data_IF_603018336468
#
_entry.id   IF_603018336468
#
_cell.length_a   1.000
_cell.length_b   1.000
_cell.length_c   1.000
_cell.angle_alpha   90.00
_cell.angle_beta   90.00
_cell.angle_gamma   90.00
#
_symmetry.space_group_name_H-M   'P 1'
#
loop_
_entity.id
_entity.type
_entity.pdbx_description
1 polymer ?
#
# COMPACT_ATOMS: atom_id res chain seq x y z
N UNK A 1 -11.25 1.92 5.07
CA UNK A 1 -10.53 2.51 4.09
C UNK A 1 -11.59 3.03 3.14
N UNK A 2 -11.07 4.26 3.03
CA UNK A 2 -11.77 5.07 1.71
C UNK A 2 -10.65 4.81 0.37
N UNK A 3 -11.55 4.01 -0.74
CA UNK A 3 -10.86 3.94 -2.05
C UNK A 3 -11.50 4.77 -2.84
N UNK A 4 -10.69 5.68 -3.63
CA UNK A 4 -11.31 6.54 -4.36
C UNK A 4 -10.74 5.87 -5.51
N UNK A 5 -11.78 5.91 -6.53
CA UNK A 5 -11.82 5.25 -7.80
C UNK A 5 -11.47 5.87 -8.98
N UNK A 6 -10.10 5.55 -9.91
CA UNK A 6 -9.32 6.37 -10.41
C UNK A 6 -9.99 5.82 -11.44
N UNK A 7 -11.09 6.81 -12.47
CA UNK A 7 -11.58 6.11 -14.21
C UNK A 7 -12.89 5.69 -13.72
N UNK A 8 -13.54 4.99 -15.20
CA UNK A 8 -15.30 4.99 -15.14
C UNK A 8 -15.21 3.20 -15.07
N UNK A 9 -14.48 2.99 -14.00
CA UNK A 9 -14.78 1.22 -13.22
C UNK A 9 -16.51 2.25 -12.71
N UNK A 10 -17.54 1.63 -12.35
CA UNK A 10 -19.35 2.07 -12.04
C UNK A 10 -18.61 1.63 -10.47
N UNK A 11 -18.96 3.15 -10.37
CA UNK A 11 -18.44 2.57 -8.50
C UNK A 11 -19.04 1.34 -7.75
N UNK A 12 -20.28 1.36 -8.15
CA UNK A 12 -20.92 0.18 -7.54
C UNK A 12 -20.42 -0.93 -7.74
N UNK A 13 -20.10 -1.43 -8.57
CA UNK A 13 -19.47 -2.51 -9.24
C UNK A 13 -18.38 -2.97 -8.23
N UNK A 14 -17.40 -1.94 -8.06
CA UNK A 14 -16.08 -1.86 -7.88
C UNK A 14 -16.73 -2.67 -6.08
N UNK A 15 -17.55 -1.39 -5.66
CA UNK A 15 -18.22 -1.72 -3.89
C UNK A 15 -18.65 -3.32 -3.69
N UNK A 16 -19.39 -3.34 -4.31
CA UNK A 16 -19.91 -4.88 -4.40
C UNK A 16 -19.42 -6.12 -4.65
N UNK A 17 -17.92 -5.74 -5.33
CA UNK A 17 -16.55 -6.70 -5.77
C UNK A 17 -15.92 -6.53 -4.26
N UNK A 18 -15.41 -5.45 -3.75
CA UNK A 18 -15.22 -5.59 -2.41
C UNK A 18 -16.03 -6.27 -1.50
N UNK A 19 -17.23 -5.86 -1.22
CA UNK A 19 -17.98 -6.39 -0.13
C UNK A 19 -18.42 -7.72 -0.30
N UNK A 20 -18.12 -8.57 -1.06
CA UNK A 20 -18.46 -9.98 -1.47
C UNK A 20 -17.32 -10.61 -1.16
N UNK A 21 -16.12 -10.16 -1.53
CA UNK A 21 -14.81 -10.66 -1.65
C UNK A 21 -14.54 -10.48 0.54
N UNK A 22 -15.37 -9.28 1.33
CA UNK A 22 -15.05 -9.27 2.75
C UNK A 22 -15.72 -10.20 3.27
N UNK A 23 -17.04 -10.66 2.85
CA UNK A 23 -18.23 -11.80 3.17
C UNK A 23 -17.82 -13.12 2.52
N UNK A 24 -16.89 -13.26 1.94
CA UNK A 24 -16.10 -14.76 1.46
C UNK A 24 -17.18 -15.27 0.62
N UNK A 25 -18.02 -14.40 -0.33
CA UNK A 25 -19.17 -14.66 -1.13
C UNK A 25 -18.14 -14.77 -2.47
N UNK A 26 -16.56 -14.43 -2.50
CA UNK A 26 -16.28 -14.41 -3.90
C UNK A 26 -15.81 -15.96 -4.18
N UNK A 27 -16.14 -16.20 -5.38
CA UNK A 27 -15.78 -17.24 -6.40
C UNK A 27 -14.37 -18.06 -6.28
N UNK A 28 -14.15 -18.91 -5.39
CA UNK A 28 -13.09 -20.28 -5.09
C UNK A 28 -13.15 -20.73 -5.69
N UNK A 29 -11.60 -21.29 -6.61
CA UNK A 29 -11.51 -22.41 -7.19
C UNK A 29 -11.57 -23.57 -6.19
N UNK A 30 -12.50 -24.68 -6.58
CA UNK A 30 -12.93 -25.23 -5.80
C UNK A 30 -11.60 -26.72 -5.33
N UNK A 31 -10.35 -26.00 -5.80
CA UNK A 31 -8.94 -26.94 -5.50
C UNK A 31 -8.43 -26.60 -4.64
N UNK A 32 -8.30 -25.32 -4.34
CA UNK A 32 -7.11 -24.23 -3.83
C UNK A 32 -7.34 -23.75 -2.70
N UNK A 33 -8.58 -23.53 -2.33
CA UNK A 33 -9.05 -22.10 -1.20
C UNK A 33 -8.97 -20.77 -1.57
N UNK A 34 -8.09 -20.60 -2.91
CA UNK A 34 -7.87 -19.62 -3.58
C UNK A 34 -9.24 -19.08 -4.01
N UNK A 35 -9.31 -17.48 -3.94
CA UNK A 35 -10.25 -16.81 -4.54
C UNK A 35 -9.46 -16.38 -6.21
N UNK A 36 -10.62 -16.20 -7.26
CA UNK A 36 -10.19 -15.87 -8.37
C UNK A 36 -10.44 -14.83 -8.32
N UNK A 37 -10.13 -13.60 -8.76
CA UNK A 37 -9.73 -12.37 -9.07
C UNK A 37 -10.02 -12.02 -10.32
N UNK A 38 -11.38 -11.52 -10.49
CA UNK A 38 -11.92 -10.87 -11.87
C UNK A 38 -10.63 -10.03 -12.59
N UNK A 39 -10.62 -10.11 -14.16
CA UNK A 39 -9.86 -9.50 -14.54
C UNK A 39 -10.19 -7.56 -14.79
N UNK A 40 -11.22 -7.47 -14.53
CA UNK A 40 -11.74 -6.26 -14.26
C UNK A 40 -12.07 -5.52 -12.97
N UNK A 41 -11.44 -6.33 -12.03
CA UNK A 41 -11.52 -6.01 -10.17
C UNK A 41 -10.80 -5.31 -10.28
N UNK A 42 -8.81 -4.97 -10.91
CA UNK A 42 -7.75 -4.34 -10.67
C UNK A 42 -6.90 -4.47 -11.49
N UNK A 43 -6.29 -3.06 -11.70
CA UNK A 43 -5.09 -2.95 -12.84
C UNK A 43 -4.26 -3.89 -12.73
N UNK A 44 -2.97 -4.92 -13.00
CA UNK A 44 -2.16 -4.92 -12.99
C UNK A 44 -0.98 -4.57 -13.76
N UNK A 45 0.36 -4.21 -12.57
CA UNK A 45 1.12 -3.71 -12.94
C UNK A 45 2.18 -4.75 -13.29
N UNK A 46 3.24 -4.38 -14.17
CA UNK A 46 3.81 -5.42 -14.45
C UNK A 46 5.76 -5.13 -13.26
N UNK A 47 5.82 -3.66 -13.15
CA UNK A 47 6.94 -3.64 -12.26
C UNK A 47 6.45 -2.93 -10.97
N UNK A 48 6.90 -3.05 -9.70
CA UNK A 48 6.78 -1.80 -8.82
C UNK A 48 7.40 -0.53 -8.95
N UNK A 49 8.67 -0.07 -9.59
CA UNK A 49 8.01 1.46 -10.38
C UNK A 49 7.11 1.84 -10.95
N UNK A 50 6.84 0.87 -11.79
CA UNK A 50 4.96 1.50 -12.65
C UNK A 50 4.00 1.50 -11.26
N UNK A 51 4.06 0.62 -10.68
CA UNK A 51 3.07 0.60 -9.06
C UNK A 51 3.30 2.48 -8.25
N UNK A 52 4.68 2.69 -8.30
CA UNK A 52 4.79 3.72 -7.19
C UNK A 52 4.76 5.12 -8.54
N UNK A 53 5.35 4.92 -10.00
CA UNK A 53 4.42 6.36 -10.81
C UNK A 53 3.08 6.26 -11.21
N UNK A 54 2.00 5.34 -10.67
CA UNK A 54 0.93 5.57 -10.89
C UNK A 54 0.40 6.05 -9.10
N UNK A 55 1.34 5.75 -8.39
CA UNK A 55 0.66 6.30 -6.68
C UNK A 55 1.02 7.38 -6.48
N UNK A 56 2.14 7.90 -6.94
CA UNK A 56 3.13 9.01 -6.41
C UNK A 56 3.64 9.54 -7.76
N UNK A 57 2.94 10.10 -9.01
CA UNK A 57 3.12 10.39 -9.32
C UNK A 57 4.15 12.12 -9.43
N UNK A 58 5.46 12.43 -9.69
CA UNK A 58 6.00 13.13 -9.61
C UNK A 58 6.10 13.69 -8.36
N UNK A 59 6.99 12.40 -7.45
CA UNK A 59 7.00 12.36 -5.83
C UNK A 59 8.03 13.94 -5.75
N UNK A 60 8.88 13.56 -6.39
CA UNK A 60 10.57 14.36 -6.84
C UNK A 60 10.33 16.03 -6.73
N UNK A 61 9.06 16.24 -6.90
CA UNK A 61 8.55 17.74 -6.68
C UNK A 61 7.51 17.87 -6.00
N UNK A 62 6.45 16.82 -5.68
CA UNK A 62 4.94 16.87 -4.65
C UNK A 62 5.38 16.55 -3.07
N UNK A 63 6.54 15.78 -3.11
CA UNK A 63 6.88 15.39 -2.02
C UNK A 63 7.32 16.63 -0.61
N UNK A 64 6.99 17.56 -0.39
CA UNK A 64 6.84 18.58 0.36
C UNK A 64 4.81 18.95 0.23
N UNK A 65 4.41 18.29 -0.20
CA UNK A 65 2.95 18.73 -0.38
C UNK A 65 2.06 17.86 0.48
N UNK A 66 1.84 17.78 1.89
CA UNK A 66 1.24 17.48 2.40
C UNK A 66 0.13 16.77 1.97
N UNK A 67 -1.34 17.41 1.85
CA UNK A 67 -2.03 17.08 1.43
C UNK A 67 -2.03 15.98 0.13
N UNK A 68 -1.09 16.58 -0.66
CA UNK A 68 -1.36 15.64 -1.65
C UNK A 68 -1.31 14.03 -1.54
N UNK A 69 0.30 14.00 -0.44
CA UNK A 69 1.05 12.79 0.45
C UNK A 69 -0.09 12.22 1.13
N UNK A 70 -1.01 12.62 1.76
CA UNK A 70 -1.92 12.24 2.72
C UNK A 70 -2.79 10.79 1.63
N UNK A 71 -3.70 11.62 0.60
CA UNK A 71 -4.50 10.97 -0.37
C UNK A 71 -4.25 9.70 -0.80
N UNK A 72 -2.50 9.76 -0.84
CA UNK A 72 -1.98 8.15 -1.17
C UNK A 72 -1.41 7.21 -0.44
N UNK A 73 -1.85 6.22 -0.76
CA UNK A 73 -0.88 4.80 0.03
C UNK A 73 -1.10 3.83 -0.49
N UNK A 74 0.38 3.05 -0.44
CA UNK A 74 0.87 1.84 -0.64
C UNK A 74 0.48 1.06 0.37
N UNK A 75 -0.33 -0.38 0.34
CA UNK A 75 -0.79 -1.60 1.21
C UNK A 75 0.53 -3.05 0.83
N UNK A 76 0.40 -3.30 1.25
CA UNK A 76 0.99 -4.66 1.32
C UNK A 76 0.95 -5.42 2.49
N UNK A 77 0.82 -7.21 2.16
CA UNK A 77 0.74 -8.07 3.16
C UNK A 77 1.58 -8.72 4.33
N UNK A 78 3.01 -7.34 3.99
CA UNK A 78 3.96 -7.80 5.12
C UNK A 78 5.05 -6.71 5.21
N UNK A 79 5.63 -6.52 6.12
CA UNK A 79 6.16 -5.13 6.11
C UNK A 79 7.05 -5.24 5.69
N UNK A 80 8.11 -6.36 5.48
CA UNK A 80 9.30 -6.30 4.56
C UNK A 80 8.97 -6.15 3.36
N UNK A 81 7.78 -6.15 2.43
CA UNK A 81 7.64 -5.78 1.17
C UNK A 81 7.58 -3.94 1.14
N UNK A 82 6.83 -3.40 2.33
CA UNK A 82 6.65 -1.98 3.00
C UNK A 82 8.25 -1.42 2.78
N UNK A 83 9.18 -2.16 3.51
CA UNK A 83 10.27 -1.48 3.72
C UNK A 83 10.91 -1.29 2.20
N UNK A 84 10.82 -2.24 1.31
CA UNK A 84 11.79 -2.36 0.24
C UNK A 84 10.78 -1.53 -0.25
N UNK A 85 9.47 -0.88 -0.44
CA UNK A 85 8.25 0.03 -0.77
C UNK A 85 9.44 1.35 -1.32
N UNK A 86 9.68 1.64 0.68
CA UNK A 86 10.22 2.90 0.84
C UNK A 86 11.54 3.43 0.65
N UNK A 87 11.82 2.29 0.57
CA UNK A 87 13.59 3.00 0.35
C UNK A 87 13.53 2.93 -1.18
N UNK A 88 12.43 2.58 -2.12
CA UNK A 88 12.82 2.79 -3.62
C UNK A 88 11.88 4.10 -3.40
N UNK A 89 11.14 4.11 -3.09
CA UNK A 89 10.34 5.79 -2.68
C UNK A 89 11.34 6.75 -2.15
N UNK A 90 12.44 6.41 -1.13
CA UNK A 90 13.33 7.24 -0.89
C UNK A 90 14.69 7.88 -1.89
N UNK A 91 14.73 7.00 -1.95
CA UNK A 91 15.92 6.84 -3.18
C UNK A 91 15.16 7.80 -4.88
N UNK A 92 14.00 7.45 -5.24
CA UNK A 92 13.66 8.87 -5.84
C UNK A 92 13.61 10.06 -6.14
N UNK A 93 13.68 10.45 -4.56
CA UNK A 93 13.38 11.81 -4.27
C UNK A 93 14.89 12.26 -4.00
N UNK A 94 15.86 11.57 -4.77
CA UNK A 94 17.46 12.48 -4.76
C UNK A 94 18.22 13.29 -3.79
N UNK A 95 17.45 12.86 -2.52
CA UNK A 95 17.77 13.94 -1.75
C UNK A 95 18.88 13.14 -0.63
N UNK A 96 19.39 13.45 0.01
CA UNK A 96 19.99 13.00 1.85
C UNK A 96 19.13 12.76 2.77
N UNK A 97 19.16 11.57 2.63
CA UNK A 97 18.57 10.69 4.09
C UNK A 97 18.87 10.91 5.32
N UNK A 98 18.60 11.14 6.38
CA UNK A 98 18.64 10.65 7.68
C UNK A 98 18.08 9.65 8.62
N UNK A 99 19.17 9.02 8.60
CA UNK A 99 18.62 7.73 9.83
C UNK A 99 18.46 8.02 11.25
N UNK A 100 17.45 8.36 11.65
CA UNK A 100 17.07 8.19 13.04
C UNK A 100 16.86 7.13 13.96
N UNK A 101 17.41 6.79 14.80
CA UNK A 101 17.76 5.89 15.71
C UNK A 101 16.98 5.64 16.55
N UNK A 102 16.05 4.20 17.15
CA UNK A 102 15.14 4.80 17.88
C UNK A 102 15.49 4.85 19.67
N UNK A 103 15.15 4.87 20.25
CA UNK A 103 15.53 4.58 21.90
C UNK A 103 14.89 3.77 22.50
N UNK A 104 15.04 2.34 22.73
CA UNK A 104 14.29 1.65 23.13
C UNK A 104 15.21 0.95 24.60
N UNK A 105 14.64 1.60 25.35
CA UNK A 105 15.53 1.24 26.84
C UNK A 105 14.50 0.08 27.41
N UNK A 106 14.71 -1.15 27.51
CA UNK A 106 14.24 -1.61 28.58
C UNK A 106 14.84 -1.18 29.97
N UNK A 107 13.66 -1.26 30.86
CA UNK A 107 13.95 -0.90 32.11
C UNK A 107 14.58 -2.39 33.17
N UNK A 108 15.94 -1.66 33.90
CA UNK A 108 16.41 -2.89 34.16
C UNK A 108 15.44 -3.20 35.19
N UNK A 109 15.20 -4.76 35.24
CA UNK A 109 14.62 -5.45 36.15
C UNK A 109 14.80 -5.18 37.75
N UNK A 110 15.80 -4.68 38.23
CA UNK A 110 16.08 -3.73 39.19
C UNK A 110 16.01 -2.74 39.45
N UNK A 111 15.67 -2.29 38.71
CA UNK A 111 14.33 -0.58 39.12
C UNK A 111 12.78 -0.64 39.16
N UNK A 112 12.41 -1.84 38.75
CA UNK A 112 10.86 -1.53 38.63
C UNK A 112 11.39 -1.61 40.46
N UNK A 113 10.34 -0.77 41.11
CA UNK A 113 9.90 -0.65 42.34
C UNK A 113 8.45 -1.48 42.48
#
# INVERSE_FOLDING_TARGET
MRVHILGDIPSENFTKQILSLGDGKFPTKAASDLVSIPSDFCGSVPTLRELMRHVFPDISNKYKNHHWLCERKILAPKNENINKINDIILKELQRNSTTYKSIDAMMDKEQAV
#
